data_IF_324309114509
#
_entry.id   IF_324309114509
#
_cell.length_a   1.000
_cell.length_b   1.000
_cell.length_c   1.000
_cell.angle_alpha   90.00
_cell.angle_beta   90.00
_cell.angle_gamma   90.00
#
_symmetry.space_group_name_H-M   'P 1'
#
loop_
_entity.id
_entity.type
_entity.pdbx_description
1 polymer ?
#
# COMPACT_ATOMS: atom_id res chain seq x y z
N UNK A 1 -16.44 -15.34 26.74
CA UNK A 1 -15.64 -14.40 25.87
C UNK A 1 -15.00 -13.39 25.35
N UNK A 2 -14.71 -12.49 25.60
CA UNK A 2 -14.30 -12.01 24.99
C UNK A 2 -13.18 -11.61 23.79
N UNK A 3 -13.29 -10.44 23.17
CA UNK A 3 -12.49 -10.13 21.95
C UNK A 3 -11.40 -10.60 22.29
N UNK A 4 -10.22 -11.55 21.76
CA UNK A 4 -8.53 -11.53 22.16
C UNK A 4 -8.27 -10.06 22.22
N UNK A 5 -7.39 -10.09 23.27
CA UNK A 5 -6.43 -8.79 23.11
C UNK A 5 -5.77 -8.29 21.81
N UNK A 6 -5.35 -9.42 20.87
CA UNK A 6 -4.52 -9.23 19.72
C UNK A 6 -5.09 -8.35 19.30
N UNK A 7 -6.51 -8.33 19.05
CA UNK A 7 -7.52 -7.87 18.21
C UNK A 7 -7.95 -6.63 18.21
N UNK A 8 -7.62 -6.13 19.46
CA UNK A 8 -7.70 -4.35 20.17
C UNK A 8 -6.66 -3.37 19.17
N UNK A 9 -5.34 -4.94 19.53
CA UNK A 9 -3.93 -3.76 18.53
C UNK A 9 -4.26 -3.66 17.34
N UNK A 10 -4.90 -4.18 16.70
CA UNK A 10 -5.18 -4.44 15.18
C UNK A 10 -4.92 -3.16 14.64
N UNK A 11 -4.28 -2.92 13.63
CA UNK A 11 -4.48 -1.31 13.10
C UNK A 11 -5.25 -1.39 11.81
N UNK A 12 -6.22 -1.16 11.95
CA UNK A 12 -7.54 -0.70 11.25
C UNK A 12 -7.43 0.60 10.02
N UNK A 13 -7.18 0.20 8.68
CA UNK A 13 -6.83 0.83 7.56
C UNK A 13 -8.05 1.54 6.70
N UNK A 14 -7.70 2.25 6.03
CA UNK A 14 -8.38 2.41 4.65
C UNK A 14 -7.32 2.56 3.31
N UNK A 15 -7.95 1.41 2.74
CA UNK A 15 -6.96 0.99 1.71
C UNK A 15 -7.14 1.64 0.31
N UNK A 16 -6.26 1.87 -0.54
CA UNK A 16 -6.86 2.06 -2.50
C UNK A 16 -5.73 1.17 -3.04
N UNK A 17 -6.98 0.14 -3.53
CA UNK A 17 -6.11 -1.00 -4.36
C UNK A 17 -6.47 -0.32 -5.34
N UNK A 18 -5.22 -0.58 -6.43
CA UNK A 18 -5.62 0.12 -7.84
C UNK A 18 -5.01 -1.22 -8.42
N UNK A 19 -5.76 -1.73 -9.29
CA UNK A 19 -5.10 -3.09 -10.45
C UNK A 19 -5.90 -3.03 -11.67
N UNK A 20 -5.77 -3.05 -13.00
CA UNK A 20 -7.07 -3.38 -13.72
C UNK A 20 -7.72 -4.62 -13.66
N UNK A 21 -7.44 -5.64 -12.79
CA UNK A 21 -7.90 -6.99 -12.83
C UNK A 21 -9.18 -7.01 -12.18
N UNK A 22 -9.89 -7.14 -12.53
CA UNK A 22 -11.06 -7.25 -11.62
C UNK A 22 -11.42 -8.14 -10.61
N UNK A 23 -11.03 -9.24 -10.72
CA UNK A 23 -10.73 -10.53 -10.22
C UNK A 23 -9.42 -10.19 -9.03
N UNK A 24 -8.36 -9.96 -9.71
CA UNK A 24 -7.63 -8.84 -8.48
C UNK A 24 -8.10 -8.16 -7.63
N UNK A 25 -8.64 -6.73 -8.20
CA UNK A 25 -8.94 -6.21 -6.58
C UNK A 25 -10.74 -6.56 -5.95
N UNK A 26 -11.27 -7.70 -6.37
CA UNK A 26 -12.18 -8.91 -5.87
C UNK A 26 -11.76 -9.25 -4.55
N UNK A 27 -10.79 -9.83 -5.09
CA UNK A 27 -10.06 -10.38 -4.07
C UNK A 27 -9.10 -10.23 -2.89
N UNK A 28 -8.53 -9.17 -3.24
CA UNK A 28 -7.90 -8.76 -2.03
C UNK A 28 -9.00 -7.65 -1.59
N UNK A 29 -9.76 -6.88 -2.01
CA UNK A 29 -10.72 -6.29 -1.31
C UNK A 29 -11.29 -7.30 -0.13
N UNK A 30 -11.75 -8.40 -0.75
CA UNK A 30 -12.58 -9.16 0.28
C UNK A 30 -11.43 -9.97 1.51
N UNK A 31 -10.33 -9.64 1.28
CA UNK A 31 -9.25 -10.61 2.43
C UNK A 31 -9.14 -9.45 3.24
N UNK A 32 -8.81 -7.80 2.57
CA UNK A 32 -8.55 -7.16 3.45
C UNK A 32 -10.44 -6.43 4.64
N UNK A 33 -10.93 -7.01 3.75
CA UNK A 33 -12.49 -6.73 4.46
C UNK A 33 -12.77 -7.03 5.89
N UNK A 34 -12.20 -8.70 5.37
CA UNK A 34 -12.22 -9.75 6.08
C UNK A 34 -11.24 -9.44 8.02
N UNK A 35 -10.35 -8.70 7.22
CA UNK A 35 -9.80 -8.28 8.57
C UNK A 35 -9.50 -6.80 9.07
N UNK A 36 -11.09 -6.37 8.75
CA UNK A 36 -11.33 -5.38 9.01
C UNK A 36 -11.11 -3.96 8.50
N UNK A 37 -10.48 -4.07 7.41
CA UNK A 37 -9.91 -2.87 6.77
C UNK A 37 -11.05 -2.65 5.45
N UNK A 38 -11.04 -1.02 5.70
CA UNK A 38 -12.22 -0.46 4.67
C UNK A 38 -11.23 -0.62 3.30
N UNK A 39 -11.57 -0.54 2.14
CA UNK A 39 -11.56 -0.84 0.86
C UNK A 39 -12.22 0.41 -0.22
N UNK A 40 -11.32 0.54 -1.24
CA UNK A 40 -11.73 1.41 -1.95
C UNK A 40 -11.16 1.06 -3.28
N UNK A 41 -11.42 0.38 -4.78
CA UNK A 41 -10.93 0.12 -5.78
C UNK A 41 -10.83 1.26 -7.12
N UNK A 42 -9.52 0.94 -7.99
CA UNK A 42 -9.61 1.66 -9.01
C UNK A 42 -9.29 0.64 -10.11
N UNK A 43 -9.17 1.18 -10.86
CA UNK A 43 -8.97 0.26 -12.27
C UNK A 43 -8.12 0.68 -13.36
N UNK A 44 -7.84 1.63 -12.85
CA UNK A 44 -6.45 2.27 -13.37
C UNK A 44 -5.69 3.58 -12.56
N UNK A 45 -4.29 3.99 -13.58
CA UNK A 45 -3.59 5.17 -12.04
C UNK A 45 -4.10 6.15 -12.32
N UNK A 46 -4.74 6.62 -13.54
CA UNK A 46 -6.26 8.51 -13.05
C UNK A 46 -6.50 8.02 -12.21
N UNK A 47 -7.61 6.98 -12.30
CA UNK A 47 -8.90 7.08 -11.11
C UNK A 47 -8.25 7.03 -9.78
N UNK A 48 -7.59 5.85 -9.91
CA UNK A 48 -6.15 5.38 -8.29
C UNK A 48 -5.95 6.75 -8.17
N UNK A 49 -5.35 7.71 -8.85
CA UNK A 49 -4.61 9.51 -8.35
C UNK A 49 -6.06 10.25 -8.06
N UNK A 50 -7.09 10.02 -8.66
CA UNK A 50 -8.38 10.88 -8.23
C UNK A 50 -8.74 10.33 -6.85
N UNK A 51 -8.70 9.19 -6.64
CA UNK A 51 -9.37 8.96 -5.66
C UNK A 51 -8.63 9.35 -4.14
N UNK A 52 -7.19 9.18 -4.43
CA UNK A 52 -6.14 9.69 -3.37
C UNK A 52 -6.30 11.04 -3.00
N UNK A 53 -7.08 11.58 -3.99
CA UNK A 53 -6.53 13.30 -3.82
C UNK A 53 -7.80 13.80 -2.87
N UNK A 54 -8.76 12.76 -3.09
CA UNK A 54 -10.60 12.98 -2.31
C UNK A 54 -10.72 12.16 -1.12
N UNK A 55 -9.71 11.23 -0.49
CA UNK A 55 -10.42 10.32 0.30
C UNK A 55 -8.59 10.56 1.33
N UNK A 56 -8.74 9.95 2.54
CA UNK A 56 -7.55 9.91 3.44
C UNK A 56 -7.28 8.54 3.40
N UNK A 57 -6.68 7.97 2.55
CA UNK A 57 -5.96 6.55 2.45
C UNK A 57 -4.77 6.31 3.22
N UNK A 58 -4.91 5.05 4.20
CA UNK A 58 -3.22 5.06 4.79
C UNK A 58 -2.51 3.94 4.03
N UNK A 59 -3.22 3.41 3.14
CA UNK A 59 -1.85 2.21 2.42
C UNK A 59 -2.54 2.16 0.87
N UNK A 60 -1.71 2.22 0.05
CA UNK A 60 -1.69 2.30 -1.48
C UNK A 60 -1.46 0.78 -1.70
N UNK A 61 -2.19 -0.50 -2.23
CA UNK A 61 -1.89 -1.48 -3.82
C UNK A 61 -2.16 -0.69 -4.93
N UNK A 62 -0.57 -1.36 -5.42
CA UNK A 62 -0.71 -0.34 -6.54
C UNK A 62 0.03 -1.85 -7.50
N UNK A 63 -0.77 -2.25 -8.56
CA UNK A 63 -0.35 -2.69 -9.95
C UNK A 63 0.62 -1.81 -10.43
N UNK A 64 1.74 -2.47 -10.61
CA UNK A 64 2.84 -1.67 -11.44
C UNK A 64 2.93 -1.98 -13.29
N UNK A 65 2.06 -3.14 -13.46
CA UNK A 65 1.73 -3.34 -14.93
C UNK A 65 0.35 -2.95 -15.33
N UNK A 66 0.00 -1.90 -15.89
CA UNK A 66 -1.30 -1.98 -16.00
C UNK A 66 -1.32 -1.08 -17.32
N UNK A 67 -2.38 -0.82 -18.55
CA UNK A 67 -2.36 -0.17 -19.54
C UNK A 67 -2.66 1.14 -19.47
N UNK A 68 -2.26 1.76 -20.13
CA UNK A 68 -2.30 3.66 -19.86
C UNK A 68 -1.37 3.84 -19.33
N UNK A 69 -1.72 4.37 -18.18
CA UNK A 69 -1.06 5.23 -17.03
C UNK A 69 -0.29 4.12 -16.53
N UNK A 70 0.91 3.85 -16.71
CA UNK A 70 1.53 2.71 -15.87
C UNK A 70 1.81 3.20 -14.05
N UNK A 71 1.89 2.11 -13.68
CA UNK A 71 2.04 1.75 -12.21
C UNK A 71 3.41 2.99 -11.64
N UNK A 72 4.35 2.66 -12.33
CA UNK A 72 5.39 3.70 -11.51
C UNK A 72 5.28 5.40 -11.98
N UNK A 73 4.71 5.49 -12.97
CA UNK A 73 4.06 6.58 -13.23
C UNK A 73 3.37 7.40 -12.29
N UNK A 74 2.01 6.62 -12.12
CA UNK A 74 1.29 6.82 -10.59
C UNK A 74 1.67 6.74 -9.52
N UNK A 75 2.74 5.99 -9.19
CA UNK A 75 3.47 5.61 -7.80
C UNK A 75 4.20 7.44 -7.82
N UNK A 76 5.18 7.24 -8.64
CA UNK A 76 5.78 8.94 -8.77
C UNK A 76 4.55 10.04 -8.16
N UNK A 77 3.21 10.25 -9.06
CA UNK A 77 2.08 11.25 -9.12
C UNK A 77 1.97 11.21 -7.41
N UNK A 78 1.41 9.36 -6.99
CA UNK A 78 0.91 9.34 -5.52
C UNK A 78 2.59 9.95 -4.52
N UNK A 79 3.43 9.60 -4.49
CA UNK A 79 4.51 10.11 -3.89
C UNK A 79 4.86 12.24 -3.68
N UNK A 80 4.65 12.56 -4.98
CA UNK A 80 4.29 14.18 -5.12
C UNK A 80 3.08 14.39 -3.94
N UNK A 81 2.30 14.27 -4.02
CA UNK A 81 0.75 14.47 -3.68
C UNK A 81 1.25 14.03 -1.51
N UNK A 82 1.43 12.86 -1.75
CA UNK A 82 1.37 11.88 -0.63
C UNK A 82 2.57 11.54 -0.04
N UNK A 83 3.54 12.23 0.32
CA UNK A 83 4.89 11.66 0.54
C UNK A 83 5.22 11.20 1.22
N UNK A 84 3.93 10.73 2.25
CA UNK A 84 4.37 9.62 4.01
C UNK A 84 3.59 8.40 3.25
N UNK A 85 2.75 8.45 2.59
CA UNK A 85 1.95 6.78 2.32
C UNK A 85 2.50 5.72 2.29
N UNK A 86 2.23 5.06 2.62
CA UNK A 86 3.14 3.24 2.42
C UNK A 86 2.33 2.84 0.72
N UNK A 87 3.49 2.53 -0.15
CA UNK A 87 3.24 1.43 -1.16
C UNK A 87 3.29 0.20 -1.18
N UNK A 88 2.49 -0.82 -1.56
CA UNK A 88 2.86 -1.98 -1.98
C UNK A 88 2.45 -2.01 -3.48
N UNK A 89 3.76 -2.27 -3.66
CA UNK A 89 3.30 -3.33 -5.20
C UNK A 89 3.10 -4.53 -5.65
N UNK A 90 2.11 -4.42 -6.40
CA UNK A 90 1.53 -5.72 -6.70
C UNK A 90 2.07 -5.53 -8.30
N UNK A 91 2.43 -7.24 -8.95
CA UNK A 91 3.36 -7.43 -10.20
C UNK A 91 2.79 -9.13 -10.71
N UNK A 92 2.28 -9.02 -11.71
CA UNK A 92 2.09 -10.24 -12.18
C UNK A 92 2.86 -10.80 -12.90
N UNK A 93 4.66 -9.79 -13.13
CA UNK A 93 5.36 -10.71 -13.61
C UNK A 93 6.74 -10.41 -13.11
N UNK A 94 7.94 -11.36 -13.09
CA UNK A 94 8.60 -11.74 -11.75
C UNK A 94 9.33 -9.85 -11.68
N UNK A 95 9.26 -9.93 -10.21
CA UNK A 95 9.96 -8.44 -9.89
C UNK A 95 11.54 -8.48 -10.11
N UNK A 96 11.98 -9.89 -9.33
CA UNK A 96 13.36 -9.77 -9.28
C UNK A 96 13.71 -10.23 -10.90
N UNK A 97 14.49 -9.75 -11.42
CA UNK A 97 14.99 -10.02 -12.64
C UNK A 97 16.37 -10.45 -13.06
N UNK A 98 16.91 -10.95 -13.35
CA UNK A 98 18.20 -12.05 -13.40
C UNK A 98 19.43 -10.85 -14.05
N UNK A 99 20.39 -10.95 -13.41
CA UNK A 99 21.29 -9.47 -13.64
C UNK A 99 21.95 -9.50 -14.84
N UNK A 100 21.62 -8.25 -15.49
CA UNK A 100 21.77 -7.95 -16.67
C UNK A 100 20.76 -8.54 -17.94
N UNK A 101 19.12 -8.58 -17.10
CA UNK A 101 18.21 -8.72 -18.30
C UNK A 101 17.72 -7.44 -17.89
N UNK A 102 15.97 -7.50 -17.64
CA UNK A 102 15.35 -6.69 -17.90
C UNK A 102 15.10 -5.81 -16.86
N UNK A 103 15.38 -4.74 -16.98
CA UNK A 103 15.19 -3.78 -15.39
C UNK A 103 15.03 -3.97 -14.27
N UNK A 104 15.54 -3.68 -13.11
CA UNK A 104 15.45 -4.54 -11.83
C UNK A 104 13.96 -3.80 -11.48
N UNK A 105 12.48 -4.16 -11.58
CA UNK A 105 11.25 -3.11 -11.43
C UNK A 105 11.22 -3.30 -9.76
N UNK A 106 11.65 -3.80 -8.96
CA UNK A 106 12.12 -4.24 -7.57
C UNK A 106 12.60 -2.88 -7.29
N UNK A 107 13.94 -2.65 -7.72
CA UNK A 107 15.12 -1.55 -7.03
C UNK A 107 14.20 -0.15 -7.82
N UNK A 108 13.46 -0.15 -9.00
CA UNK A 108 12.67 0.83 -9.16
C UNK A 108 11.88 1.18 -8.69
N UNK A 109 10.88 0.71 -8.23
CA UNK A 109 9.70 0.53 -7.19
C UNK A 109 10.13 0.83 -5.71
N UNK A 110 11.01 0.55 -5.26
CA UNK A 110 11.93 0.87 -4.00
C UNK A 110 12.57 2.33 -4.05
N UNK A 111 13.13 2.60 -5.11
CA UNK A 111 13.53 4.23 -5.44
C UNK A 111 12.25 5.15 -5.40
N UNK A 112 10.94 4.78 -5.94
CA UNK A 112 9.90 5.52 -5.99
C UNK A 112 9.24 5.71 -4.96
N UNK A 113 9.31 4.59 -3.92
CA UNK A 113 8.92 4.87 -2.43
C UNK A 113 8.14 3.48 -1.90
N UNK A 114 8.26 2.38 -2.82
CA UNK A 114 7.40 1.07 -2.64
C UNK A 114 7.94 0.68 -1.16
N UNK A 115 7.18 0.50 -0.49
CA UNK A 115 8.30 -0.38 1.07
C UNK A 115 7.18 -1.97 1.08
N UNK A 116 6.93 -2.38 0.13
CA UNK A 116 6.93 -4.12 -0.21
C UNK A 116 6.49 -4.08 -1.50
N UNK A 117 6.34 -5.23 -1.91
CA UNK A 117 6.15 -5.67 -3.17
C UNK A 117 5.25 -7.05 -2.92
N UNK A 118 4.17 -7.59 -4.23
CA UNK A 118 3.77 -9.31 -3.80
C UNK A 118 3.87 -9.10 -5.46
N UNK A 119 4.29 -10.44 -5.67
CA UNK A 119 4.36 -10.83 -7.00
C UNK A 119 3.20 -11.77 -7.27
N UNK A 120 1.88 -11.70 -8.03
CA UNK A 120 0.70 -12.16 -8.52
C UNK A 120 1.34 -13.75 -8.98
N UNK A 121 0.68 -15.10 -8.75
CA UNK A 121 -0.65 -14.82 -7.31
C UNK A 121 0.04 -15.05 -6.26
N UNK A 122 -0.43 -14.51 -4.88
CA UNK A 122 -0.14 -13.96 -3.91
C UNK A 122 -0.91 -15.18 -3.24
N UNK A 123 -0.27 -15.37 -1.87
CA UNK A 123 -1.13 -16.10 -1.07
C UNK A 123 -1.59 -15.39 0.00
N UNK A 124 -3.13 -15.29 0.45
CA UNK A 124 -3.53 -14.29 1.59
C UNK A 124 -2.80 -14.28 2.55
N UNK A 125 -2.32 -14.81 3.08
CA UNK A 125 -1.47 -15.01 4.22
C UNK A 125 -0.22 -13.84 4.02
N UNK A 126 0.76 -13.57 2.63
CA UNK A 126 1.35 -12.91 2.59
C UNK A 126 0.79 -11.49 2.45
N UNK A 127 -0.29 -11.54 1.62
CA UNK A 127 -1.14 -10.08 1.53
C UNK A 127 -1.29 -9.94 2.98
N UNK A 128 -1.47 -10.44 3.59
CA UNK A 128 -2.28 -9.69 5.20
C UNK A 128 -0.48 -9.59 5.99
N UNK A 129 -0.08 -10.32 5.53
CA UNK A 129 1.57 -9.95 6.28
C UNK A 129 1.90 -8.49 6.02
N UNK A 130 2.15 -8.10 4.60
CA UNK A 130 2.66 -7.13 3.81
C UNK A 130 1.81 -5.83 4.42
N UNK A 131 0.53 -5.65 4.84
CA UNK A 131 -0.28 -5.05 5.10
C UNK A 131 -0.24 -4.82 6.10
N UNK A 132 0.11 -5.62 7.22
CA UNK A 132 0.10 -5.66 8.97
C UNK A 132 1.55 -4.94 8.68
N UNK A 133 2.92 -5.24 7.99
CA UNK A 133 4.09 -5.11 8.16
C UNK A 133 4.39 -3.03 7.98
N UNK A 134 3.66 -2.79 7.04
CA UNK A 134 3.95 -1.90 6.45
C UNK A 134 2.74 -0.31 7.32
N UNK A 135 1.57 -0.81 8.17
CA UNK A 135 1.27 -0.05 8.55
C UNK A 135 1.83 0.01 10.16
N UNK A 136 2.23 -1.13 10.66
CA UNK A 136 2.81 -1.02 11.88
C UNK A 136 4.04 0.17 11.64
N UNK A 137 5.06 -0.13 10.10
CA UNK A 137 6.10 0.65 10.55
C UNK A 137 5.84 2.14 10.06
N UNK A 138 4.45 2.75 9.34
CA UNK A 138 4.34 3.90 8.90
C UNK A 138 3.98 4.61 10.46
N UNK A 139 2.80 3.80 11.21
CA UNK A 139 2.78 4.39 12.84
C UNK A 139 3.81 4.54 13.18
N UNK A 140 5.06 3.26 13.34
CA UNK A 140 6.50 4.01 14.19
C UNK A 140 7.35 5.32 13.86
N UNK A 141 6.91 5.65 12.46
CA UNK A 141 7.81 6.62 11.91
C UNK A 141 6.62 7.81 11.44
N UNK A 142 5.49 7.34 12.18
CA UNK A 142 4.90 9.25 12.45
C UNK A 142 4.99 9.73 13.44
N UNK A 143 5.94 11.64 12.98
CA UNK A 143 5.95 12.07 13.84
C UNK A 143 4.97 12.56 14.75
N UNK A 144 3.50 12.54 14.39
CA UNK A 144 2.48 12.92 14.94
C UNK A 144 2.31 11.99 15.98
N UNK A 145 2.73 10.61 16.62
CA UNK A 145 2.22 10.05 17.59
C UNK A 145 3.41 10.31 18.53
N UNK A 146 4.30 11.70 18.91
CA UNK A 146 5.49 12.58 19.81
C UNK A 146 4.49 13.66 20.21
N UNK A 147 3.21 13.44 21.47
CA UNK A 147 2.90 14.84 21.69
C UNK A 147 3.47 15.50 22.40
N UNK A 148 4.42 15.45 22.31
CA UNK A 148 4.58 16.32 23.11
C UNK A 148 5.49 17.21 23.13
N UNK A 149 5.32 17.03 23.46
CA UNK A 149 5.89 17.27 23.32
C UNK A 149 5.99 18.30 23.42
N UNK A 150 5.99 18.29 23.59
CA UNK A 150 6.36 19.42 24.09
C UNK A 150 6.30 19.92 24.52
N UNK A 151 5.96 19.91 24.46
CA UNK A 151 6.19 20.49 24.27
C UNK A 151 6.61 21.51 25.14
N UNK A 152 6.27 21.12 24.94
CA UNK A 152 7.22 21.32 25.71
C UNK A 152 7.20 22.07 26.07
N UNK A 153 7.21 22.19 26.14
CA UNK A 153 7.65 22.41 26.95
C UNK A 153 8.27 23.58 26.51
N UNK A 154 8.38 24.11 26.70
CA UNK A 154 8.74 24.85 27.26
C UNK A 154 8.83 25.83 27.52
N UNK A 155 9.45 25.96 27.53
CA UNK A 155 9.76 26.24 27.88
C UNK A 155 9.75 27.53 29.03
#
# INVERSE_FOLDING_TARGET
>A
MGIPAAAENLTLARILVVDDDVAVQSTVRLLLERAGHSVVTAGDGRKGLSLCGTGDFDLLFLDIFMPGMDGFETMRMVRQQHPLMPIIVISGRPISAEPGTAPDFLTMATKLGAVSSLQKPFRPADLLAAVTGCLEAAKRASPSSQPSDGVASCR
#
